data_IF_837182088994
#
_entry.id   IF_837182088994
#
_cell.length_a   1.000
_cell.length_b   1.000
_cell.length_c   1.000
_cell.angle_alpha   90.00
_cell.angle_beta   90.00
_cell.angle_gamma   90.00
#
_symmetry.space_group_name_H-M   'P 1'
#
loop_
_entity.id
_entity.type
_entity.pdbx_description
1 polymer ?
#
# COMPACT_ATOMS: atom_id res chain seq x y z
N UNK A 1 -49.20 -22.85 24.15
CA UNK A 1 -48.63 -23.29 25.55
C UNK A 1 -47.30 -23.54 25.73
N UNK A 2 -46.69 -22.34 26.48
CA UNK A 2 -45.22 -22.15 26.71
C UNK A 2 -44.47 -24.02 27.23
N UNK A 3 -44.34 -24.61 26.41
CA UNK A 3 -43.95 -25.91 27.07
C UNK A 3 -42.27 -25.43 27.33
N UNK A 4 -41.88 -25.37 28.52
CA UNK A 4 -40.21 -24.97 28.74
C UNK A 4 -39.47 -26.24 28.64
N UNK A 5 -39.19 -26.57 27.28
CA UNK A 5 -38.25 -27.61 27.04
C UNK A 5 -36.94 -27.39 27.07
N UNK A 6 -36.34 -27.80 28.18
CA UNK A 6 -34.91 -27.92 28.58
C UNK A 6 -33.77 -28.42 27.26
N UNK A 7 -34.35 -28.87 26.55
CA UNK A 7 -33.79 -29.57 25.24
C UNK A 7 -33.07 -27.98 24.50
N UNK A 8 -34.36 -27.62 24.04
CA UNK A 8 -34.33 -26.56 23.07
C UNK A 8 -32.90 -25.25 23.96
N UNK A 9 -33.57 -24.93 25.33
CA UNK A 9 -32.79 -24.34 25.97
C UNK A 9 -31.19 -24.62 25.92
N UNK A 10 -30.97 -25.97 26.34
CA UNK A 10 -29.49 -26.85 25.90
C UNK A 10 -29.01 -26.17 24.42
N UNK A 11 -29.91 -26.55 23.69
CA UNK A 11 -29.37 -26.85 21.89
C UNK A 11 -29.34 -25.15 21.86
N UNK A 12 -29.77 -24.04 22.47
CA UNK A 12 -29.60 -22.61 22.37
C UNK A 12 -28.53 -22.41 22.69
N UNK A 13 -27.96 -22.35 24.32
CA UNK A 13 -26.85 -22.54 24.36
C UNK A 13 -25.75 -23.32 23.75
N UNK A 14 -25.55 -24.64 23.31
CA UNK A 14 -24.49 -25.08 22.58
C UNK A 14 -24.31 -24.44 21.44
N UNK A 15 -25.23 -23.56 20.47
CA UNK A 15 -25.53 -22.87 19.44
C UNK A 15 -24.75 -21.64 19.93
N UNK A 16 -25.21 -21.14 21.13
CA UNK A 16 -24.25 -19.51 21.02
C UNK A 16 -22.76 -19.80 21.44
N UNK A 17 -22.01 -21.32 22.25
CA UNK A 17 -21.10 -21.63 22.17
C UNK A 17 -20.50 -21.46 20.97
N UNK A 18 -20.79 -22.45 19.79
CA UNK A 18 -20.64 -22.24 18.47
C UNK A 18 -20.55 -21.03 18.09
N UNK A 19 -21.10 -19.89 18.23
CA UNK A 19 -21.46 -18.40 17.69
C UNK A 19 -19.84 -18.36 18.15
N UNK A 20 -20.07 -18.25 19.05
CA UNK A 20 -18.43 -18.05 20.11
C UNK A 20 -17.24 -18.40 19.47
N UNK A 21 -17.07 -19.81 18.82
CA UNK A 21 -16.43 -20.15 18.38
C UNK A 21 -16.03 -19.81 16.85
N UNK A 22 -16.98 -19.03 15.77
CA UNK A 22 -17.04 -18.50 14.82
C UNK A 22 -16.35 -16.90 14.94
N UNK A 23 -16.79 -15.82 16.12
CA UNK A 23 -16.22 -15.18 16.67
C UNK A 23 -14.27 -15.33 16.62
N UNK A 24 -13.85 -16.16 17.40
CA UNK A 24 -12.68 -16.42 17.53
C UNK A 24 -11.60 -16.88 15.61
N UNK A 25 -12.43 -17.34 15.21
CA UNK A 25 -12.01 -17.87 13.74
C UNK A 25 -12.13 -16.66 12.68
N UNK A 26 -13.28 -15.84 12.90
CA UNK A 26 -13.07 -14.59 12.23
C UNK A 26 -11.98 -13.25 12.95
N UNK A 27 -11.60 -13.65 13.52
CA UNK A 27 -10.25 -12.75 14.75
C UNK A 27 -8.90 -13.35 13.84
N UNK A 28 -9.04 -14.77 13.98
CA UNK A 28 -7.66 -15.21 13.61
C UNK A 28 -7.45 -15.02 12.44
N UNK A 29 -8.73 -14.81 11.36
CA UNK A 29 -8.50 -14.51 10.06
C UNK A 29 -7.54 -13.39 10.22
N UNK A 30 -8.75 -12.47 10.63
CA UNK A 30 -7.83 -10.68 10.48
C UNK A 30 -6.75 -10.88 11.11
N UNK A 31 -6.52 -11.77 11.91
CA UNK A 31 -4.89 -11.56 12.97
C UNK A 31 -3.93 -12.21 11.75
N UNK A 32 -4.06 -13.20 11.02
CA UNK A 32 -3.13 -13.73 9.80
C UNK A 32 -2.80 -13.04 8.94
N UNK A 33 -4.03 -11.96 8.26
CA UNK A 33 -3.80 -10.86 7.35
C UNK A 33 -2.62 -9.78 8.12
N UNK A 34 -2.91 -9.36 9.39
CA UNK A 34 -1.63 -8.41 9.64
C UNK A 34 -0.34 -8.43 9.88
N UNK A 35 -0.02 -10.27 9.96
CA UNK A 35 1.18 -11.11 10.27
C UNK A 35 1.65 -11.14 8.96
N UNK A 36 0.63 -11.39 7.51
CA UNK A 36 1.14 -10.60 5.95
C UNK A 36 1.70 -9.83 5.76
N UNK A 37 0.12 -8.65 5.72
CA UNK A 37 0.76 -7.13 5.31
C UNK A 37 1.08 -6.29 6.52
N UNK A 38 2.40 -5.27 6.31
CA UNK A 38 2.74 -4.62 6.68
C UNK A 38 1.51 -3.54 6.85
N UNK A 39 0.51 -3.94 7.11
CA UNK A 39 -0.50 -2.96 7.18
C UNK A 39 -0.08 -0.87 7.98
N UNK A 40 -0.34 0.08 7.56
CA UNK A 40 -0.20 1.05 7.98
C UNK A 40 -1.21 1.28 9.17
N UNK A 41 -1.32 1.98 10.14
CA UNK A 41 -2.12 1.69 11.18
C UNK A 41 -3.56 2.63 10.86
N UNK A 42 -4.20 2.98 9.99
CA UNK A 42 -5.36 2.94 9.65
C UNK A 42 -6.17 1.78 9.01
N UNK A 43 -5.18 1.02 8.29
CA UNK A 43 -5.87 -0.16 7.18
C UNK A 43 -5.90 -1.62 8.81
N UNK A 44 -4.78 -1.21 9.76
CA UNK A 44 -6.05 -1.63 11.28
C UNK A 44 -7.09 -1.12 11.95
N UNK A 45 -7.09 0.03 11.17
CA UNK A 45 -8.20 0.81 12.06
C UNK A 45 -9.35 0.36 11.06
N UNK A 46 -9.36 0.33 10.26
CA UNK A 46 -10.46 -0.35 9.64
C UNK A 46 -10.75 -1.57 9.54
N UNK A 47 -10.24 -2.27 9.36
CA UNK A 47 -9.68 -4.15 9.70
C UNK A 47 -11.28 -4.12 10.98
N UNK A 48 -10.03 -3.67 12.62
CA UNK A 48 -10.74 -3.48 13.48
C UNK A 48 -12.37 -2.99 13.27
N UNK A 49 -12.56 -1.24 13.00
CA UNK A 49 -14.25 -1.37 12.65
C UNK A 49 -14.91 -2.72 11.78
N UNK A 50 -14.47 -2.97 11.13
CA UNK A 50 -15.06 -4.01 9.89
C UNK A 50 -14.89 -5.40 11.02
N UNK A 51 -14.52 -5.78 11.30
CA UNK A 51 -14.50 -6.94 12.54
C UNK A 51 -15.86 -6.81 13.45
N UNK A 52 -15.69 -5.44 14.16
CA UNK A 52 -17.06 -5.16 15.30
C UNK A 52 -18.36 -5.00 14.44
N UNK A 53 -18.47 -4.78 12.89
CA UNK A 53 -19.87 -4.83 12.28
C UNK A 53 -20.10 -6.18 11.99
N UNK A 54 -19.09 -6.81 11.69
CA UNK A 54 -19.07 -8.46 11.57
C UNK A 54 -19.99 -9.37 12.60
N UNK A 55 -19.39 -8.87 13.75
CA UNK A 55 -19.28 -9.37 15.09
C UNK A 55 -21.20 -9.28 15.62
N UNK A 56 -21.13 -8.17 15.19
CA UNK A 56 -22.36 -7.41 15.97
C UNK A 56 -23.77 -8.06 14.65
N UNK A 57 -23.39 -8.24 13.49
CA UNK A 57 -24.49 -8.18 12.67
C UNK A 57 -24.81 -10.01 12.86
N UNK A 58 -23.59 -10.54 12.78
CA UNK A 58 -24.13 -12.16 13.27
C UNK A 58 -24.41 -12.42 14.72
N UNK A 59 -24.18 -11.82 15.79
CA UNK A 59 -24.60 -11.41 17.17
C UNK A 59 -26.54 -11.21 16.73
N UNK A 60 -26.46 -10.04 16.11
CA UNK A 60 -28.04 -9.41 16.10
C UNK A 60 -28.84 -10.72 15.31
N UNK A 61 -28.37 -11.43 14.34
CA UNK A 61 -28.69 -12.29 13.35
C UNK A 61 -28.81 -13.48 14.05
N UNK A 62 -28.21 -13.66 15.19
CA UNK A 62 -28.31 -14.82 16.30
C UNK A 62 -29.14 -14.89 17.00
N UNK A 63 -29.40 -13.73 17.50
CA UNK A 63 -30.72 -13.22 18.80
C UNK A 63 -32.05 -13.22 17.99
N UNK A 64 -31.84 -12.92 16.79
CA UNK A 64 -33.47 -12.49 15.64
C UNK A 64 -33.78 -14.24 15.66
N UNK A 65 -32.90 -15.22 15.54
CA UNK A 65 -33.05 -16.55 14.84
C UNK A 65 -33.53 -17.56 16.12
N UNK A 66 -32.97 -17.54 17.22
CA UNK A 66 -33.16 -18.43 18.39
C UNK A 66 -33.92 -17.77 19.32
N UNK A 67 -33.70 -16.27 19.79
CA UNK A 67 -34.73 -15.51 20.59
C UNK A 67 -35.70 -14.38 20.33
N UNK A 68 -36.69 -14.75 19.05
CA UNK A 68 -37.16 -13.99 18.13
C UNK A 68 -36.95 -12.45 18.80
N UNK A 69 -35.77 -12.00 18.96
CA UNK A 69 -34.65 -10.21 19.52
C UNK A 69 -35.16 -10.42 21.36
N UNK A 70 -35.15 -11.52 21.63
CA UNK A 70 -34.97 -11.28 23.17
C UNK A 70 -33.68 -11.69 23.51
N UNK A 71 -32.80 -10.72 24.06
CA UNK A 71 -31.54 -10.62 25.01
C UNK A 71 -31.73 -11.45 25.88
N UNK A 72 -31.27 -12.64 25.90
CA UNK A 72 -31.26 -13.78 26.63
C UNK A 72 -29.72 -13.82 27.21
N UNK A 73 -29.55 -13.65 28.47
CA UNK A 73 -28.33 -13.49 28.88
C UNK A 73 -27.04 -14.34 28.83
N UNK A 74 -27.98 -15.73 28.93
CA UNK A 74 -27.12 -17.09 28.65
C UNK A 74 -26.42 -17.31 27.43
N UNK A 75 -27.26 -16.34 26.85
CA UNK A 75 -26.48 -16.54 25.20
C UNK A 75 -25.28 -15.85 24.78
N UNK A 76 -25.53 -14.55 25.41
CA UNK A 76 -24.18 -13.90 25.86
C UNK A 76 -23.12 -14.45 26.72
N UNK A 77 -23.15 -15.30 27.24
CA UNK A 77 -22.15 -15.76 28.58
C UNK A 77 -22.21 -16.75 27.29
N UNK A 78 -23.11 -17.92 27.14
CA UNK A 78 -22.26 -18.90 26.05
C UNK A 78 -21.11 -18.54 25.18
N UNK A 79 -21.89 -17.73 23.96
CA UNK A 79 -20.86 -17.00 23.25
C UNK A 79 -19.39 -16.39 23.67
N UNK A 80 -19.44 -16.05 24.45
CA UNK A 80 -18.37 -15.34 25.39
C UNK A 80 -17.00 -16.21 25.95
N UNK A 81 -18.20 -17.51 26.64
CA UNK A 81 -17.14 -18.77 27.11
C UNK A 81 -16.46 -19.35 25.73
N UNK A 82 -17.24 -19.23 24.87
CA UNK A 82 -17.09 -20.55 23.52
C UNK A 82 -16.21 -19.79 23.09
N UNK A 83 -16.13 -18.69 22.89
CA UNK A 83 -14.61 -17.86 22.48
C UNK A 83 -13.71 -17.67 23.35
N UNK A 84 -13.83 -17.66 24.87
CA UNK A 84 -12.27 -18.09 25.43
C UNK A 84 -11.71 -18.99 25.35
N UNK A 85 -12.67 -20.46 25.24
CA UNK A 85 -12.30 -21.69 25.13
C UNK A 85 -11.86 -21.89 23.64
N UNK A 86 -12.05 -22.24 22.60
CA UNK A 86 -11.39 -21.66 21.81
C UNK A 86 -10.07 -20.83 21.19
N UNK A 87 -10.14 -19.96 21.51
CA UNK A 87 -8.69 -18.80 21.94
C UNK A 87 -7.76 -19.43 22.30
N UNK A 88 -7.89 -19.72 23.59
CA UNK A 88 -6.86 -21.20 24.40
C UNK A 88 -6.37 -22.36 23.55
N UNK A 89 -7.39 -23.00 23.04
CA UNK A 89 -6.89 -24.30 22.44
C UNK A 89 -6.50 -24.02 20.83
N UNK A 90 -7.63 -23.46 19.61
CA UNK A 90 -7.86 -23.93 18.20
C UNK A 90 -6.93 -22.40 17.73
N UNK A 91 -6.80 -21.47 18.52
CA UNK A 91 -5.74 -20.21 18.15
C UNK A 91 -4.55 -20.03 18.09
N UNK A 92 -4.30 -21.10 18.56
CA UNK A 92 -2.75 -20.80 19.21
C UNK A 92 -2.37 -22.43 18.03
N UNK A 93 -3.33 -23.48 17.86
CA UNK A 93 -2.76 -23.95 16.15
C UNK A 93 -2.97 -23.18 14.90
N UNK A 94 -4.24 -22.19 14.73
CA UNK A 94 -4.24 -22.20 13.58
C UNK A 94 -3.07 -20.98 13.47
N UNK A 95 -2.58 -20.50 14.31
CA UNK A 95 -1.35 -19.32 14.26
C UNK A 95 -0.28 -20.21 13.88
N UNK A 96 -0.10 -21.42 14.38
CA UNK A 96 1.32 -21.94 14.34
C UNK A 96 1.01 -21.99 12.74
N UNK A 97 -0.06 -22.70 12.21
CA UNK A 97 0.24 -23.23 10.77
C UNK A 97 0.29 -21.98 10.02
N UNK A 98 -0.48 -21.03 10.05
CA UNK A 98 -0.44 -19.86 9.40
C UNK A 98 0.80 -18.78 9.19
N UNK A 99 2.07 -19.08 10.61
CA UNK A 99 3.33 -18.73 10.79
C UNK A 99 4.22 -19.51 9.30
N UNK A 100 4.03 -20.76 9.28
CA UNK A 100 4.64 -22.18 8.86
C UNK A 100 3.81 -21.63 7.43
N UNK A 101 3.46 -21.42 7.29
CA UNK A 101 2.50 -21.01 5.91
C UNK A 101 3.32 -19.45 5.00
N UNK A 102 3.13 -18.66 5.66
CA UNK A 102 3.45 -17.48 6.19
C UNK A 102 4.97 -17.08 5.51
N UNK A 103 6.14 -18.09 6.07
CA UNK A 103 7.45 -18.19 6.25
C UNK A 103 7.46 -18.95 4.82
N UNK A 104 7.12 -20.20 4.74
CA UNK A 104 6.98 -20.79 3.18
C UNK A 104 6.69 -19.94 2.07
N UNK A 105 6.03 -18.90 1.84
CA UNK A 105 5.70 -18.13 0.53
C UNK A 105 6.32 -16.60 1.05
N UNK A 106 7.04 -16.74 1.52
CA UNK A 106 8.10 -15.39 1.98
C UNK A 106 9.93 -16.11 1.19
N UNK A 107 9.36 -17.71 2.03
CA UNK A 107 10.84 -18.34 1.42
C UNK A 107 11.33 -18.27 -0.28
N UNK A 108 9.58 -18.61 -0.60
CA UNK A 108 9.25 -18.85 -2.25
C UNK A 108 9.48 -17.60 -2.99
N UNK A 109 9.12 -16.26 -2.19
CA UNK A 109 8.76 -14.82 -2.96
C UNK A 109 10.57 -14.73 -2.70
N UNK A 110 11.12 -15.10 -1.45
CA UNK A 110 12.42 -14.46 -1.54
C UNK A 110 13.64 -15.19 -2.59
N UNK A 111 13.33 -16.42 -3.13
CA UNK A 111 13.91 -17.12 -4.19
C UNK A 111 13.42 -16.67 -5.65
N UNK A 112 12.55 -15.66 -5.83
CA UNK A 112 12.18 -15.79 -7.10
C UNK A 112 12.60 -13.90 -7.26
N UNK A 113 12.46 -13.23 -6.13
CA UNK A 113 12.80 -11.79 -6.48
C UNK A 113 14.24 -11.11 -6.45
N UNK A 114 15.03 -12.68 -5.81
CA UNK A 114 16.40 -12.35 -6.02
C UNK A 114 16.67 -11.96 -7.26
N UNK A 115 16.67 -13.07 -8.69
CA UNK A 115 16.82 -12.72 -9.84
C UNK A 115 16.35 -11.77 -10.83
N UNK A 116 14.95 -11.34 -10.00
CA UNK A 116 14.18 -10.05 -10.61
C UNK A 116 14.85 -8.90 -10.11
N UNK A 117 15.40 -9.09 -8.94
CA UNK A 117 15.87 -7.12 -8.61
C UNK A 117 17.59 -7.22 -9.20
N UNK A 118 18.19 -8.36 -9.59
CA UNK A 118 19.26 -8.59 -10.49
C UNK A 118 19.14 -8.00 -11.49
N UNK A 119 18.26 -8.26 -12.25
CA UNK A 119 17.87 -7.74 -13.87
C UNK A 119 17.84 -6.51 -13.47
N UNK A 120 16.39 -5.90 -13.05
CA UNK A 120 16.21 -4.90 -12.57
C UNK A 120 17.56 -3.75 -12.59
N UNK A 121 18.39 -3.92 -11.36
CA UNK A 121 19.54 -3.16 -11.20
C UNK A 121 20.62 -3.43 -12.33
N UNK A 122 20.51 -4.56 -13.13
CA UNK A 122 21.46 -4.16 -14.26
C UNK A 122 20.95 -3.60 -15.47
N UNK A 123 19.32 -3.87 -15.65
CA UNK A 123 18.52 -2.61 -16.39
C UNK A 123 18.95 -1.21 -16.46
N UNK A 124 18.76 -0.67 -14.88
CA UNK A 124 18.74 0.11 -14.27
C UNK A 124 20.37 1.54 -14.97
N UNK A 125 21.33 0.30 -14.55
CA UNK A 125 22.93 0.46 -14.65
C UNK A 125 22.66 1.38 -16.07
N UNK A 126 22.46 0.42 -17.26
CA UNK A 126 22.34 0.79 -18.72
C UNK A 126 21.93 1.76 -18.76
N UNK A 127 20.43 1.60 -18.63
CA UNK A 127 19.57 3.15 -18.35
C UNK A 127 20.59 4.89 -18.17
N UNK A 128 21.26 4.21 -16.70
CA UNK A 128 21.80 5.76 -16.61
C UNK A 128 23.03 5.88 -16.95
N UNK A 129 24.11 4.82 -18.01
CA UNK A 129 24.75 4.93 -18.46
C UNK A 129 24.59 5.52 -20.12
N UNK A 130 23.09 5.48 -20.68
CA UNK A 130 22.91 6.00 -21.72
C UNK A 130 22.26 7.11 -21.36
N UNK A 131 21.67 7.67 -20.18
CA UNK A 131 21.33 9.13 -19.79
C UNK A 131 22.24 10.08 -19.45
N UNK A 132 23.21 9.17 -19.09
CA UNK A 132 24.56 10.00 -18.83
C UNK A 132 25.39 10.73 -20.48
N UNK A 133 25.28 9.25 -21.56
CA UNK A 133 25.41 9.83 -22.47
C UNK A 133 24.78 10.96 -23.04
N UNK A 134 23.84 10.56 -23.14
CA UNK A 134 22.43 11.71 -24.19
C UNK A 134 22.76 13.45 -23.40
N UNK A 135 23.08 13.21 -21.73
CA UNK A 135 22.86 14.50 -21.32
C UNK A 135 24.62 14.70 -21.44
N UNK A 136 25.77 13.99 -21.35
CA UNK A 136 27.06 14.83 -22.43
C UNK A 136 27.14 15.19 -23.94
N UNK A 137 26.22 14.82 -24.82
CA UNK A 137 26.03 15.22 -25.62
C UNK A 137 25.00 16.36 -25.97
N UNK A 138 23.59 16.37 -25.21
CA UNK A 138 23.02 17.54 -24.95
C UNK A 138 23.97 18.86 -24.40
N UNK A 139 24.55 18.51 -23.38
CA UNK A 139 25.26 19.72 -22.64
C UNK A 139 26.46 20.07 -23.43
N UNK A 140 26.74 19.38 -24.04
CA UNK A 140 28.17 19.66 -25.20
C UNK A 140 27.30 20.25 -26.41
N UNK A 141 26.37 20.18 -26.68
CA UNK A 141 25.35 20.56 -27.88
C UNK A 141 25.06 22.03 -27.57
N UNK A 142 24.35 22.28 -26.55
CA UNK A 142 23.95 23.68 -25.69
C UNK A 142 25.19 24.81 -25.79
N UNK A 143 26.12 24.08 -25.29
CA UNK A 143 27.09 24.79 -24.99
C UNK A 143 28.20 25.75 -26.76
N UNK A 144 27.78 24.79 -27.59
CA UNK A 144 28.00 24.85 -28.72
C UNK A 144 26.83 26.00 -29.52
N UNK A 145 25.65 26.14 -29.26
CA UNK A 145 24.57 26.97 -29.32
C UNK A 145 24.85 27.92 -28.92
N UNK A 146 25.14 28.61 -27.55
CA UNK A 146 25.72 29.71 -26.35
C UNK A 146 26.79 30.37 -27.17
N UNK A 147 28.12 29.41 -27.80
CA UNK A 147 28.64 30.12 -28.50
C UNK A 147 28.85 31.35 -29.73
N UNK A 148 27.85 30.39 -30.35
CA UNK A 148 26.99 30.56 -31.93
C UNK A 148 26.18 32.17 -31.40
N UNK A 149 25.22 32.06 -30.28
CA UNK A 149 24.52 33.10 -30.08
C UNK A 149 25.18 34.16 -29.73
N UNK A 150 26.77 34.15 -28.75
CA UNK A 150 27.63 35.42 -28.52
C UNK A 150 28.42 35.76 -29.77
N UNK A 151 28.43 35.90 -31.06
CA UNK A 151 29.42 35.59 -32.15
C UNK A 151 28.51 37.04 -33.13
N UNK A 152 27.66 37.38 -32.43
CA UNK A 152 27.06 38.39 -33.09
C UNK A 152 26.81 39.37 -32.26
N UNK A 153 27.67 40.00 -31.11
CA UNK A 153 28.04 41.22 -30.73
C UNK A 153 29.05 42.01 -31.34
N UNK A 154 28.34 42.90 -32.35
CA UNK A 154 29.52 43.90 -32.89
C UNK A 154 30.15 44.46 -32.61
N UNK A 155 31.32 44.38 -32.14
CA UNK A 155 32.38 45.34 -30.80
C UNK A 155 31.91 46.77 -31.59
N UNK A 156 31.51 47.56 -30.63
CA UNK A 156 31.20 48.81 -31.06
C UNK A 156 32.40 49.76 -31.87
N UNK A 157 34.05 49.70 -31.85
CA UNK A 157 34.91 49.62 -32.27
C UNK A 157 35.03 49.77 -33.80
N UNK A 158 34.32 48.98 -34.24
CA UNK A 158 34.05 48.16 -36.03
C UNK A 158 33.26 49.45 -36.26
N UNK A 159 32.26 49.51 -35.75
CA UNK A 159 31.28 50.58 -35.83
C UNK A 159 31.13 52.34 -35.68
N UNK A 160 31.71 52.34 -34.73
CA UNK A 160 32.58 53.61 -34.74
C UNK A 160 33.60 53.86 -36.00
N UNK A 161 34.41 53.24 -35.99
CA UNK A 161 35.31 53.52 -37.67
C UNK A 161 35.09 53.18 -38.40
N UNK A 162 33.84 52.59 -38.90
CA UNK A 162 32.90 52.15 -39.96
C UNK A 162 32.25 54.57 -40.41
N UNK A 163 31.68 54.48 -39.33
CA UNK A 163 31.19 55.49 -39.23
C UNK A 163 32.17 57.14 -39.73
N UNK A 164 33.25 56.55 -38.87
CA UNK A 164 34.33 57.66 -39.59
C UNK A 164 34.91 57.89 -40.87
N UNK A 165 34.99 56.67 -41.22
CA UNK A 165 35.59 56.47 -42.84
C UNK A 165 34.05 56.48 -43.59
N UNK A 166 32.96 56.90 -43.16
CA UNK A 166 32.02 57.18 -43.80
C UNK A 166 31.35 58.60 -43.87
N UNK A 167 31.88 58.63 -43.50
CA UNK A 167 31.79 60.70 -43.05
C UNK A 167 32.82 61.17 -43.39
N UNK A 168 34.17 60.79 -43.80
CA UNK A 168 34.77 61.50 -44.69
C UNK A 168 34.95 61.26 -45.97
N UNK A 169 34.31 60.03 -46.17
CA UNK A 169 33.67 60.14 -48.07
C UNK A 169 32.57 61.01 -48.29
N UNK A 170 31.86 61.15 -47.42
CA UNK A 170 30.47 62.07 -47.69
C UNK A 170 31.08 63.72 -47.85
N UNK A 171 32.12 64.38 -47.59
CA UNK A 171 32.64 65.38 -47.24
C UNK A 171 33.55 65.97 -48.01
N UNK A 172 34.23 64.71 -48.69
CA UNK A 172 34.56 65.37 -50.30
C UNK A 172 34.30 65.33 -51.62
N UNK A 173 33.11 65.09 -51.79
CA UNK A 173 32.05 65.49 -52.69
C UNK A 173 30.93 66.54 -52.88
N UNK A 174 31.63 67.20 -52.17
CA UNK A 174 31.04 68.82 -52.27
C UNK A 174 32.29 69.63 -52.69
N UNK A 175 32.69 69.97 -53.58
CA UNK A 175 33.95 70.86 -53.80
C UNK A 175 34.22 70.54 -55.22
#
# INVERSE_FOLDING_TARGET
>A
MWYINIADQTITFLLSLAMGCVFCLLYDCFRILRIINNYSKIAIFFQDVLYWIICAFLCCCFLIIRCNGEVRGYVLVGSLLGWIIFRLTLSVLILAFARQIIRFIKWVYSKISGPVKALFKYIRKKCRAISKFFKNTASKMFNRTKKLLKRKKLMVYNYSHKRKAKKQRGMGSTA
#
